data_IF_288637979696
#
_entry.id   IF_288637979696
#
_cell.length_a   1.000
_cell.length_b   1.000
_cell.length_c   1.000
_cell.angle_alpha   90.00
_cell.angle_beta   90.00
_cell.angle_gamma   90.00
#
_symmetry.space_group_name_H-M   'P 1'
#
loop_
_entity.id
_entity.type
_entity.pdbx_description
1 polymer ?
#
# COMPACT_ATOMS: atom_id res chain seq x y z
N UNK A 1 6.10 28.76 -19.09
CA UNK A 1 5.11 28.11 -19.25
C UNK A 1 4.89 26.48 -18.74
N UNK A 2 6.61 25.99 -18.98
CA UNK A 2 7.33 24.92 -19.00
C UNK A 2 7.65 24.66 -17.18
N UNK A 3 8.11 25.73 -16.66
CA UNK A 3 8.23 25.57 -15.16
C UNK A 3 7.28 25.86 -14.25
N UNK A 4 6.25 26.05 -14.68
CA UNK A 4 5.10 26.32 -13.83
C UNK A 4 4.14 24.95 -14.09
N UNK A 5 3.99 24.11 -14.83
CA UNK A 5 3.77 22.51 -14.32
C UNK A 5 4.56 22.19 -13.64
N UNK A 6 5.90 22.23 -13.90
CA UNK A 6 6.69 20.95 -12.77
C UNK A 6 6.41 21.69 -11.47
N UNK A 7 6.17 23.09 -11.40
CA UNK A 7 5.89 23.59 -9.59
C UNK A 7 4.73 23.26 -9.31
N UNK A 8 3.32 22.99 -10.06
CA UNK A 8 2.07 22.69 -9.95
C UNK A 8 2.36 21.13 -10.07
N UNK A 9 2.52 20.48 -9.88
CA UNK A 9 3.07 18.86 -10.16
C UNK A 9 4.18 18.70 -8.74
N UNK A 10 5.20 19.39 -8.88
CA UNK A 10 5.55 19.51 -7.29
C UNK A 10 5.16 19.75 -5.97
N UNK A 11 3.83 19.96 -6.14
CA UNK A 11 3.27 20.95 -4.99
C UNK A 11 1.96 19.55 -4.63
N UNK A 12 1.23 19.02 -6.04
CA UNK A 12 0.41 17.91 -5.97
C UNK A 12 1.33 16.89 -5.90
N UNK A 13 2.64 16.03 -5.71
CA UNK A 13 3.35 14.93 -5.15
C UNK A 13 3.48 15.28 -3.83
N UNK A 14 3.58 16.73 -3.24
CA UNK A 14 3.72 16.75 -1.79
C UNK A 14 2.51 16.96 -0.93
N UNK A 15 1.81 17.27 -1.66
CA UNK A 15 0.04 17.06 -0.62
C UNK A 15 -0.33 15.47 -0.65
N UNK A 16 0.36 14.60 -2.21
CA UNK A 16 0.06 13.12 -1.89
C UNK A 16 0.90 12.96 -0.55
N UNK A 17 2.37 12.69 -0.37
CA UNK A 17 2.94 12.32 -0.06
C UNK A 17 2.70 12.98 1.93
N UNK A 18 1.90 13.82 2.04
CA UNK A 18 1.43 14.62 3.30
C UNK A 18 0.45 13.80 3.48
N UNK A 19 -0.97 13.54 2.51
CA UNK A 19 -1.72 12.50 2.63
C UNK A 19 -1.14 10.92 3.12
N UNK A 20 -0.35 10.13 2.70
CA UNK A 20 0.29 9.42 2.93
C UNK A 20 0.66 9.09 4.29
N UNK A 21 1.28 10.36 5.08
CA UNK A 21 2.03 10.14 5.94
C UNK A 21 0.35 10.30 7.41
N UNK A 22 -0.57 11.10 6.96
CA UNK A 22 -1.66 11.32 7.53
C UNK A 22 -2.28 9.19 7.74
N UNK A 23 -2.51 8.53 6.73
CA UNK A 23 -2.87 7.59 6.66
C UNK A 23 -2.35 7.00 7.23
N UNK A 24 -0.85 6.54 6.78
CA UNK A 24 0.48 5.62 7.75
C UNK A 24 -0.69 4.88 8.92
N UNK A 25 -0.62 5.78 10.06
CA UNK A 25 -1.15 5.05 11.73
C UNK A 25 -2.76 4.89 11.96
N UNK A 26 -3.17 5.23 10.74
CA UNK A 26 -4.60 4.47 10.25
C UNK A 26 -4.39 3.19 10.46
N UNK A 27 -4.21 2.65 8.75
CA UNK A 27 -3.50 1.56 8.47
C UNK A 27 -2.47 0.66 9.21
N UNK A 28 -1.95 1.42 10.28
CA UNK A 28 -0.95 0.59 11.11
C UNK A 28 -1.95 0.08 12.39
N UNK A 29 -3.12 0.50 13.08
CA UNK A 29 -3.86 0.17 13.57
C UNK A 29 -4.79 -0.88 12.93
N UNK A 30 -5.08 -0.52 11.74
CA UNK A 30 -6.10 -1.65 11.32
C UNK A 30 -5.45 -2.99 11.05
N UNK A 31 -3.95 -2.96 10.15
CA UNK A 31 -3.16 -3.78 10.18
C UNK A 31 -2.82 -4.91 11.22
N UNK A 32 -2.91 -4.03 12.51
CA UNK A 32 -2.17 -4.52 14.25
C UNK A 32 -3.82 -5.66 14.56
N UNK A 33 -5.16 -4.99 14.25
CA UNK A 33 -5.81 -5.58 14.79
C UNK A 33 -5.95 -6.67 13.66
N UNK A 34 -6.07 -6.57 12.73
CA UNK A 34 -6.33 -7.83 11.87
C UNK A 34 -5.02 -9.19 12.39
N UNK A 35 -4.04 -8.85 12.83
CA UNK A 35 -2.92 -9.59 12.93
C UNK A 35 -3.21 -10.53 14.59
N UNK A 36 -3.56 -9.49 15.41
CA UNK A 36 -3.46 -9.63 16.93
C UNK A 36 -4.99 -10.35 17.05
N UNK A 37 -6.40 -10.02 16.25
CA UNK A 37 -7.18 -10.92 16.28
C UNK A 37 -7.17 -12.14 15.54
N UNK A 38 -6.22 -12.23 14.61
CA UNK A 38 -6.08 -13.70 13.63
C UNK A 38 -6.77 -13.67 13.12
N UNK A 39 -7.56 -12.46 12.31
CA UNK A 39 -8.48 -12.10 11.71
C UNK A 39 -8.55 -13.04 10.39
N UNK A 40 -9.15 -13.96 9.69
CA UNK A 40 -8.89 -14.25 8.62
C UNK A 40 -10.09 -13.74 7.60
N UNK A 41 -11.14 -13.02 7.94
CA UNK A 41 -11.99 -12.33 7.01
C UNK A 41 -11.16 -12.09 5.84
N UNK A 42 -11.12 -12.37 4.93
CA UNK A 42 -10.92 -12.42 3.66
C UNK A 42 -11.48 -10.69 3.56
N UNK A 43 -12.37 -10.75 2.83
CA UNK A 43 -13.34 -9.54 2.68
C UNK A 43 -12.60 -8.25 3.53
N UNK A 44 -12.02 -8.36 4.64
CA UNK A 44 -11.39 -7.20 5.47
C UNK A 44 -10.21 -6.74 4.78
N UNK A 45 -9.31 -8.44 5.17
CA UNK A 45 -8.01 -8.24 4.60
C UNK A 45 -7.98 -7.56 2.91
N UNK A 46 -8.48 -8.38 2.23
CA UNK A 46 -8.36 -7.75 0.88
C UNK A 46 -9.04 -6.01 0.59
N UNK A 47 -9.90 -5.68 1.23
CA UNK A 47 -10.25 -4.08 1.21
C UNK A 47 -9.09 -3.72 1.76
N UNK A 48 -8.25 -4.00 3.04
CA UNK A 48 -7.10 -3.16 3.87
C UNK A 48 -6.15 -3.35 2.43
N UNK A 49 -5.73 -4.65 1.94
CA UNK A 49 -4.79 -4.17 1.29
C UNK A 49 -5.11 -3.44 -0.20
N UNK A 50 -6.24 -3.01 -0.83
CA UNK A 50 -6.93 -2.58 -1.99
C UNK A 50 -6.54 -0.57 -1.52
N UNK A 51 -7.07 -0.64 -0.19
CA UNK A 51 -6.81 0.90 0.10
C UNK A 51 -5.38 1.46 0.67
N UNK A 52 -4.47 0.52 1.07
CA UNK A 52 -3.33 0.76 1.32
C UNK A 52 -2.39 0.91 -0.11
N UNK A 53 -2.91 0.01 -1.22
CA UNK A 53 -2.13 -0.26 -2.22
C UNK A 53 -1.96 1.19 -2.62
N UNK A 54 -3.12 2.01 -2.93
CA UNK A 54 -3.24 3.70 -3.05
C UNK A 54 -1.87 4.32 -2.85
N UNK A 55 -1.14 3.95 -1.48
CA UNK A 55 -0.41 4.45 -0.64
C UNK A 55 1.11 3.84 -0.57
N UNK A 56 1.30 2.95 -1.50
CA UNK A 56 2.87 2.18 -1.18
C UNK A 56 3.31 2.74 -2.18
N UNK A 57 3.46 3.79 -2.57
CA UNK A 57 4.44 4.91 -3.12
C UNK A 57 5.23 5.38 -2.09
N UNK A 58 5.00 5.51 -0.53
CA UNK A 58 5.47 5.85 0.69
C UNK A 58 6.40 4.34 1.51
N UNK A 59 7.25 4.29 1.57
CA UNK A 59 8.22 3.19 1.70
C UNK A 59 7.80 2.53 3.31
N UNK A 60 7.59 3.04 3.89
CA UNK A 60 6.77 3.34 5.74
C UNK A 60 5.49 2.36 4.94
N UNK A 61 4.68 2.56 4.61
CA UNK A 61 3.61 2.02 3.89
C UNK A 61 3.71 0.79 3.56
N UNK A 62 4.73 0.77 2.31
CA UNK A 62 5.18 -0.68 1.63
C UNK A 62 5.47 -1.34 2.53
N UNK A 63 6.44 -1.02 4.19
CA UNK A 63 7.05 -1.73 4.74
C UNK A 63 5.93 -2.55 5.43
N UNK A 64 4.51 -1.57 5.85
CA UNK A 64 3.51 -2.11 6.92
C UNK A 64 2.45 -3.32 5.18
N UNK A 65 2.28 -2.75 4.33
CA UNK A 65 1.88 -3.60 3.00
C UNK A 65 2.63 -5.33 3.34
N UNK A 66 3.49 -5.11 3.21
CA UNK A 66 4.27 -6.39 3.27
C UNK A 66 4.59 -7.37 4.11
N UNK A 67 4.25 -6.79 5.59
CA UNK A 67 3.89 -7.34 6.27
C UNK A 67 2.32 -7.88 6.64
N UNK A 68 1.27 -7.65 5.92
CA UNK A 68 0.36 -8.02 5.71
C UNK A 68 0.17 -9.34 4.75
N UNK A 69 0.86 -8.90 3.76
CA UNK A 69 1.47 -10.14 2.82
C UNK A 69 1.51 -11.11 3.69
N UNK A 70 2.68 -11.00 4.63
CA UNK A 70 3.49 -12.42 5.18
C UNK A 70 2.38 -12.99 5.63
N UNK A 71 1.34 -12.13 6.56
CA UNK A 71 0.30 -13.13 7.21
C UNK A 71 -0.46 -13.53 6.11
N UNK A 72 -1.10 -13.15 5.22
CA UNK A 72 -2.24 -13.28 4.63
C UNK A 72 -1.92 -14.91 3.49
N UNK A 73 -0.41 -14.69 3.55
CA UNK A 73 0.27 -16.06 2.41
C UNK A 73 -0.06 -17.38 3.48
N UNK A 74 -0.45 -17.16 4.76
CA UNK A 74 -1.02 -18.46 5.31
C UNK A 74 -2.14 -18.85 5.50
N UNK A 75 -2.89 -17.79 4.64
CA UNK A 75 -4.25 -17.96 4.72
C UNK A 75 -4.42 -18.44 3.08
N UNK A 76 -4.11 -17.21 2.40
CA UNK A 76 -4.22 -17.57 1.08
C UNK A 76 -3.36 -16.84 0.24
N UNK A 77 -2.05 -17.82 -0.17
CA UNK A 77 -1.18 -17.56 -1.05
C UNK A 77 -1.11 -17.19 -2.71
N UNK A 78 -2.46 -17.05 -3.31
CA UNK A 78 -2.83 -17.28 -4.37
C UNK A 78 -3.46 -15.56 -4.15
N UNK A 79 -3.83 -15.25 -3.47
CA UNK A 79 -4.45 -14.05 -3.52
C UNK A 79 -3.99 -13.10 -2.71
N UNK A 80 -2.36 -13.15 -2.06
CA UNK A 80 -1.35 -12.81 -1.44
C UNK A 80 -0.43 -12.23 -2.67
N UNK A 81 -0.29 -13.79 -3.50
CA UNK A 81 0.31 -13.37 -4.86
C UNK A 81 -0.09 -12.32 -5.36
N UNK A 82 -1.41 -12.20 -5.82
CA UNK A 82 -2.02 -11.49 -6.66
C UNK A 82 -1.50 -9.71 -6.29
N UNK A 83 -1.77 -9.77 -4.89
CA UNK A 83 -1.81 -8.52 -4.25
C UNK A 83 0.08 -8.02 -4.42
N UNK A 84 0.88 -8.74 -4.41
CA UNK A 84 2.36 -8.53 -4.51
C UNK A 84 2.80 -8.00 -6.27
N UNK A 85 2.28 -8.99 -7.00
CA UNK A 85 2.01 -8.06 -8.39
C UNK A 85 1.60 -6.60 -8.39
N UNK A 86 0.30 -6.53 -7.65
CA UNK A 86 -0.69 -5.76 -7.80
C UNK A 86 0.90 -4.14 -7.17
N UNK A 87 1.04 -4.36 -6.60
CA UNK A 87 1.84 -3.75 -6.05
C UNK A 87 2.87 -3.56 -7.06
N UNK A 88 3.39 -4.01 -7.58
CA UNK A 88 4.94 -4.16 -8.57
C UNK A 88 4.51 -3.22 -10.02
N UNK A 89 3.12 -3.98 -10.31
CA UNK A 89 2.12 -3.27 -11.59
C UNK A 89 2.55 -1.78 -11.58
N UNK A 90 1.90 -1.46 -10.26
CA UNK A 90 1.77 -0.43 -9.99
C UNK A 90 3.11 1.18 -9.48
N UNK A 91 3.88 0.59 -9.01
CA UNK A 91 4.33 1.06 -8.22
C UNK A 91 6.26 0.53 -8.19
N UNK A 92 6.88 -0.58 -8.83
CA UNK A 92 7.47 -0.86 -8.78
C UNK A 92 8.52 -0.72 -10.24
N UNK A 93 9.20 0.27 -10.40
CA UNK A 93 10.59 1.09 -11.34
C UNK A 93 10.33 -0.38 -12.79
N UNK A 94 10.67 -1.71 -12.23
CA UNK A 94 11.28 -2.93 -13.24
C UNK A 94 11.25 -2.79 -14.18
N UNK A 95 11.61 -2.57 -15.44
CA UNK A 95 10.66 -3.37 -16.69
C UNK A 95 11.71 -4.83 -16.66
N UNK A 96 11.17 -5.65 -16.30
CA UNK A 96 12.16 -6.68 -16.45
C UNK A 96 11.51 -7.70 -17.62
N UNK A 97 11.60 -6.94 -18.78
CA UNK A 97 11.87 -7.99 -19.57
C UNK A 97 12.29 -6.90 -21.34
#
# INVERSE_FOLDING_TARGET
>A
MKNDLVLRVGKLAQSVQELSRIALPQYAVEVEAILKAQSRDSRRIEKCFDAMLDFCFDDKMLVLYKRLCCYYYDIDPETTAFYVHAYREMWDESPEQ
#
